data_IF_805103626142
#
_entry.id   IF_805103626142
#
_cell.length_a   1.000
_cell.length_b   1.000
_cell.length_c   1.000
_cell.angle_alpha   90.00
_cell.angle_beta   90.00
_cell.angle_gamma   90.00
#
_symmetry.space_group_name_H-M   'P 1'
#
loop_
_entity.id
_entity.type
_entity.pdbx_description
1 polymer ?
#
# COMPACT_ATOMS: atom_id res chain seq x y z
N UNK A 1 -18.80 -12.22 26.56
CA UNK A 1 -17.69 -11.96 25.63
C UNK A 1 -17.51 -10.89 26.31
N UNK A 2 -16.18 -10.78 26.75
CA UNK A 2 -15.52 -9.58 27.08
C UNK A 2 -14.39 -7.88 26.20
N UNK A 3 -15.32 -7.35 25.60
CA UNK A 3 -14.58 -6.47 25.19
C UNK A 3 -13.39 -5.90 25.27
N UNK A 4 -13.12 -5.45 26.72
CA UNK A 4 -12.12 -4.72 27.25
C UNK A 4 -10.95 -5.63 26.73
N UNK A 5 -11.03 -7.33 27.80
CA UNK A 5 -9.92 -8.10 27.37
C UNK A 5 -9.68 -8.52 25.77
N UNK A 6 -10.61 -8.70 24.88
CA UNK A 6 -10.35 -8.28 23.72
C UNK A 6 -9.60 -7.35 23.37
N UNK A 7 -10.15 -6.07 23.50
CA UNK A 7 -9.13 -4.78 22.98
C UNK A 7 -7.71 -4.70 23.58
N UNK A 8 -7.52 -5.63 24.95
CA UNK A 8 -5.98 -6.09 25.17
C UNK A 8 -5.28 -6.85 24.32
N UNK A 9 -5.77 -8.09 23.90
CA UNK A 9 -5.53 -8.87 22.79
C UNK A 9 -5.45 -8.31 21.45
N UNK A 10 -6.29 -7.49 21.42
CA UNK A 10 -5.96 -6.94 19.93
C UNK A 10 -4.66 -5.88 19.78
N UNK A 11 -4.34 -5.13 21.01
CA UNK A 11 -2.86 -4.50 21.16
C UNK A 11 -1.76 -5.34 21.33
N UNK A 12 -1.77 -6.33 22.24
CA UNK A 12 -0.88 -6.59 22.79
C UNK A 12 -0.04 -7.92 22.20
N UNK A 13 -0.89 -9.09 21.12
CA UNK A 13 -0.53 -9.20 20.16
C UNK A 13 -0.22 -9.40 19.06
N UNK A 14 -0.13 -8.13 18.60
CA UNK A 14 0.38 -7.28 17.51
C UNK A 14 2.13 -7.25 17.17
N UNK A 15 2.83 -7.04 18.22
CA UNK A 15 4.20 -7.38 18.23
C UNK A 15 4.33 -9.23 17.81
N UNK A 16 3.70 -10.18 18.51
CA UNK A 16 4.27 -11.43 18.47
C UNK A 16 3.39 -12.08 16.68
N UNK A 17 3.16 -10.81 15.76
CA UNK A 17 2.72 -10.85 14.35
C UNK A 17 1.03 -11.42 13.91
N UNK A 18 0.29 -11.36 15.39
CA UNK A 18 -0.67 -11.69 15.13
C UNK A 18 -1.55 -10.30 14.18
N UNK A 19 -2.33 -10.40 13.08
CA UNK A 19 -2.95 -9.70 12.20
C UNK A 19 -4.20 -8.93 12.82
N UNK A 20 -4.10 -9.76 14.24
CA UNK A 20 -5.68 -9.07 14.33
C UNK A 20 -6.82 -10.13 15.18
N UNK A 21 -8.09 -9.83 15.26
CA UNK A 21 -8.92 -10.65 15.66
C UNK A 21 -10.07 -11.80 14.84
N UNK A 22 -10.53 -12.65 15.07
CA UNK A 22 -11.59 -13.47 14.88
C UNK A 22 -12.61 -13.37 15.72
N UNK A 23 -14.00 -12.63 15.03
CA UNK A 23 -14.93 -12.86 16.21
C UNK A 23 -15.87 -13.65 15.40
N UNK A 24 -16.55 -14.75 16.34
CA UNK A 24 -17.51 -15.66 15.81
C UNK A 24 -18.80 -15.20 17.11
N UNK A 25 -19.60 -15.71 16.42
CA UNK A 25 -20.74 -15.99 17.50
C UNK A 25 -20.77 -17.10 17.64
N UNK A 26 -20.99 -17.04 19.32
CA UNK A 26 -21.17 -18.40 20.17
C UNK A 26 -21.64 -19.21 19.86
N UNK A 27 -22.79 -19.29 19.91
CA UNK A 27 -24.00 -20.24 19.56
C UNK A 27 -24.23 -20.68 18.03
N UNK A 28 -23.41 -20.20 17.29
CA UNK A 28 -23.53 -20.83 15.77
C UNK A 28 -22.76 -22.27 15.70
N UNK A 29 -23.28 -23.28 14.87
CA UNK A 29 -22.44 -24.42 14.27
C UNK A 29 -21.78 -23.19 13.25
N UNK A 30 -20.56 -24.40 12.83
CA UNK A 30 -20.18 -24.02 11.33
C UNK A 30 -20.85 -24.30 10.11
N UNK A 31 -20.95 -22.88 9.48
CA UNK A 31 -21.58 -22.85 7.93
C UNK A 31 -20.79 -22.63 6.85
N UNK A 32 -20.52 -24.26 6.45
CA UNK A 32 -19.24 -24.79 5.02
C UNK A 32 -20.16 -23.29 4.13
N UNK A 33 -19.68 -22.23 3.22
CA UNK A 33 -19.46 -21.99 2.34
C UNK A 33 -20.00 -20.58 2.84
N UNK A 34 -20.54 -20.27 4.16
CA UNK A 34 -20.92 -18.74 4.69
C UNK A 34 -19.70 -17.89 4.97
N UNK A 35 -19.79 -16.79 4.95
CA UNK A 35 -19.06 -16.04 5.98
C UNK A 35 -19.80 -15.29 7.32
N UNK A 36 -20.08 -16.29 8.24
CA UNK A 36 -20.66 -15.57 9.40
C UNK A 36 -19.40 -15.13 10.85
N UNK A 37 -18.19 -15.02 9.99
CA UNK A 37 -17.08 -14.62 11.12
C UNK A 37 -16.84 -13.33 10.98
N UNK A 38 -16.67 -12.40 11.70
CA UNK A 38 -15.66 -11.40 11.77
C UNK A 38 -14.32 -11.34 11.62
N UNK A 39 -13.71 -10.21 11.07
CA UNK A 39 -12.38 -10.01 11.42
C UNK A 39 -11.96 -8.45 11.68
N UNK A 40 -11.56 -8.37 12.68
CA UNK A 40 -10.65 -7.24 13.00
C UNK A 40 -9.27 -7.12 13.05
N UNK A 41 -8.84 -6.27 11.79
CA UNK A 41 -7.55 -6.12 11.69
C UNK A 41 -6.75 -4.58 12.17
N UNK A 42 -5.62 -4.46 12.63
CA UNK A 42 -5.00 -3.07 12.64
C UNK A 42 -5.18 -2.68 11.34
N UNK A 43 -5.31 -1.58 11.25
CA UNK A 43 -5.51 -0.72 10.11
C UNK A 43 -4.37 0.40 9.96
N UNK A 44 -3.28 0.41 8.93
CA UNK A 44 -2.07 1.15 8.93
C UNK A 44 -2.20 1.80 7.96
N UNK A 45 -2.09 3.77 7.86
CA UNK A 45 -1.85 4.18 6.90
C UNK A 45 -0.55 5.24 6.60
N UNK A 46 -0.19 5.60 5.16
CA UNK A 46 1.32 6.19 4.88
C UNK A 46 0.51 7.08 3.76
N UNK A 47 1.52 8.00 3.99
CA UNK A 47 1.08 9.25 3.30
C UNK A 47 2.45 8.44 1.74
N UNK A 48 2.21 8.59 0.69
CA UNK A 48 2.66 8.01 -0.12
C UNK A 48 3.15 8.99 -1.77
N UNK A 49 4.12 9.00 -2.35
CA UNK A 49 4.26 9.82 -3.46
C UNK A 49 3.69 8.70 -4.64
N UNK A 50 2.82 9.27 -5.39
CA UNK A 50 2.57 8.99 -6.61
C UNK A 50 3.82 9.46 -7.96
N UNK A 51 4.42 8.42 -8.60
CA UNK A 51 4.98 8.79 -9.17
C UNK A 51 5.38 7.77 -10.23
N UNK A 52 4.59 7.21 -10.69
CA UNK A 52 3.75 6.87 -11.88
C UNK A 52 2.33 5.87 -11.72
N UNK A 53 2.29 4.90 -13.26
CA UNK A 53 0.80 4.32 -13.09
C UNK A 53 0.82 3.59 -14.24
N UNK A 54 0.01 2.36 -14.09
CA UNK A 54 -0.09 1.60 -15.11
C UNK A 54 -1.31 1.75 -15.70
N UNK A 55 -1.75 0.89 -17.22
CA UNK A 55 -2.64 1.39 -18.00
C UNK A 55 -3.62 0.15 -18.04
N UNK A 56 -4.45 0.13 -18.32
CA UNK A 56 -5.53 -1.21 -18.72
C UNK A 56 -6.26 -0.56 -20.12
N UNK A 57 -6.88 -1.29 -20.66
CA UNK A 57 -7.92 -0.96 -21.96
C UNK A 57 -9.21 -1.14 -20.88
N UNK A 58 -10.00 -0.17 -20.73
CA UNK A 58 -11.34 0.07 -20.37
C UNK A 58 -12.25 -0.96 -21.70
N UNK A 59 -13.77 -0.96 -21.01
CA UNK A 59 -14.79 -1.48 -22.03
C UNK A 59 -15.03 -1.38 -23.46
N UNK A 60 -14.92 0.23 -23.84
CA UNK A 60 -15.11 1.30 -24.81
C UNK A 60 -13.39 1.23 -25.72
N UNK A 61 -12.49 0.33 -25.14
CA UNK A 61 -11.36 0.97 -25.92
C UNK A 61 -9.87 1.57 -25.38
N UNK A 62 -10.94 2.52 -24.86
CA UNK A 62 -9.84 3.84 -24.24
C UNK A 62 -9.09 2.96 -22.93
N UNK A 63 -7.87 3.86 -22.65
CA UNK A 63 -6.80 3.33 -21.71
C UNK A 63 -7.46 3.91 -20.61
N UNK A 64 -7.47 3.77 -19.53
CA UNK A 64 -7.36 3.82 -18.16
C UNK A 64 -6.48 3.66 -17.23
N UNK A 65 -6.69 3.72 -15.69
CA UNK A 65 -5.93 3.61 -14.61
C UNK A 65 -5.98 2.29 -14.20
N UNK A 66 -4.75 1.52 -14.32
CA UNK A 66 -4.90 -0.05 -14.18
C UNK A 66 -4.15 0.09 -12.47
N UNK A 67 -3.55 0.71 -11.78
CA UNK A 67 -3.02 1.01 -10.60
C UNK A 67 -2.04 2.43 -11.18
N UNK A 68 -1.64 2.76 -9.28
CA UNK A 68 -1.12 3.73 -9.10
C UNK A 68 0.12 2.94 -8.92
N UNK A 69 1.03 3.51 -8.87
CA UNK A 69 2.99 3.18 -7.93
C UNK A 69 3.22 4.22 -7.12
N UNK A 70 3.23 3.60 -6.22
CA UNK A 70 3.69 4.30 -4.95
C UNK A 70 5.05 4.35 -4.44
N UNK A 71 5.71 5.30 -3.85
CA UNK A 71 7.24 5.72 -2.99
C UNK A 71 7.17 6.28 -1.79
N UNK A 72 8.02 5.89 -1.58
CA UNK A 72 8.83 6.55 -0.22
C UNK A 72 10.23 7.14 -0.29
N UNK A 73 10.26 7.98 0.55
CA UNK A 73 11.97 8.80 0.83
C UNK A 73 12.41 8.06 2.03
N UNK A 74 14.10 7.37 1.61
CA UNK A 74 14.81 6.83 2.45
C UNK A 74 15.13 8.28 3.10
N UNK A 75 16.01 7.60 3.81
CA UNK A 75 16.62 8.63 5.11
C UNK A 75 17.97 9.60 4.34
N UNK A 76 18.48 9.38 3.09
CA UNK A 76 19.05 9.61 2.00
C UNK A 76 18.23 11.00 0.87
N UNK A 77 16.93 11.03 1.60
CA UNK A 77 16.20 11.25 0.17
C UNK A 77 15.91 10.53 -1.27
N UNK A 78 16.36 9.70 -1.17
CA UNK A 78 15.98 8.71 -1.90
C UNK A 78 14.46 7.99 -2.33
N UNK A 79 14.12 8.30 -3.57
CA UNK A 79 12.76 7.61 -3.57
C UNK A 79 12.44 6.05 -3.77
N UNK A 80 12.28 5.56 -2.80
CA UNK A 80 11.98 3.80 -3.06
C UNK A 80 10.61 3.44 -3.70
N UNK A 81 10.12 2.76 -5.07
CA UNK A 81 8.93 2.13 -4.88
C UNK A 81 8.51 0.80 -4.03
N UNK A 82 7.91 1.35 -3.29
CA UNK A 82 7.29 0.72 -2.22
C UNK A 82 5.97 -0.29 -2.81
N UNK A 83 4.63 -0.22 -3.87
CA UNK A 83 3.87 -1.09 -4.05
C UNK A 83 3.25 -0.22 -5.06
N UNK A 84 1.98 -1.01 -5.34
CA UNK A 84 1.18 -0.03 -5.90
C UNK A 84 -0.39 -0.18 -5.48
N UNK A 85 -1.03 1.08 -5.62
CA UNK A 85 -2.30 0.88 -5.39
C UNK A 85 -3.63 0.78 -6.26
N UNK A 86 -4.75 -0.12 -6.20
CA UNK A 86 -5.50 -0.24 -7.29
C UNK A 86 -6.82 -0.77 -6.87
N UNK A 87 -7.53 -1.47 -7.59
CA UNK A 87 -8.92 -1.69 -6.86
C UNK A 87 -10.47 -0.99 -7.22
N UNK A 88 -9.81 0.42 -7.81
CA UNK A 88 -10.53 1.43 -8.37
C UNK A 88 -11.60 1.02 -9.42
N UNK A 89 -12.96 1.59 -9.16
CA UNK A 89 -13.92 1.53 -9.63
C UNK A 89 -13.92 1.46 -11.30
N UNK A 90 -14.74 1.55 -12.29
CA UNK A 90 -14.12 1.72 -13.70
C UNK A 90 -14.20 3.35 -13.39
N UNK A 91 -15.45 3.95 -13.43
CA UNK A 91 -15.45 5.54 -12.76
C UNK A 91 -14.15 5.86 -12.94
N UNK A 92 -13.79 5.61 -11.65
CA UNK A 92 -12.39 6.25 -10.65
C UNK A 92 -11.35 5.94 -11.26
N UNK A 93 -11.22 4.70 -12.60
CA UNK A 93 -10.31 4.88 -13.28
C UNK A 93 -10.00 5.47 -14.39
N UNK A 94 -11.39 6.42 -15.47
CA UNK A 94 -11.27 7.44 -15.75
C UNK A 94 -11.86 8.35 -15.70
N UNK A 95 -11.72 8.90 -14.47
CA UNK A 95 -11.74 10.28 -13.46
C UNK A 95 -9.78 10.04 -13.24
N UNK A 96 -8.91 8.97 -12.69
CA UNK A 96 -7.61 9.35 -12.37
C UNK A 96 -6.97 9.58 -13.90
N UNK A 97 -7.27 9.47 -14.99
CA UNK A 97 -6.67 9.60 -16.41
C UNK A 97 -6.51 11.10 -16.00
N UNK A 98 -7.96 12.06 -15.51
CA UNK A 98 -7.90 13.02 -16.01
C UNK A 98 -6.99 13.95 -15.13
N UNK A 99 -7.21 13.44 -14.17
CA UNK A 99 -6.15 13.89 -12.80
C UNK A 99 -5.08 13.93 -12.50
N UNK A 100 -4.10 12.82 -13.65
CA UNK A 100 -3.29 12.71 -13.50
C UNK A 100 -2.10 13.29 -15.22
N UNK A 101 -3.10 13.54 -15.64
CA UNK A 101 -2.59 14.25 -16.90
C UNK A 101 -1.74 15.63 -16.66
N UNK A 102 -2.46 16.34 -15.67
CA UNK A 102 -0.84 17.56 -15.44
C UNK A 102 0.37 17.02 -14.89
N UNK A 103 0.33 15.56 -14.40
CA UNK A 103 1.88 15.18 -13.85
C UNK A 103 2.23 14.42 -14.70
N UNK A 104 1.87 13.96 -16.13
CA UNK A 104 2.96 13.08 -17.04
C UNK A 104 4.35 13.60 -17.05
N UNK A 105 5.03 12.90 -16.97
CA UNK A 105 6.74 13.13 -17.31
C UNK A 105 6.51 13.43 -19.11
N UNK A 106 7.23 14.51 -19.15
CA UNK A 106 8.00 15.36 -20.19
C UNK A 106 9.48 14.00 -20.88
N UNK A 107 10.15 14.33 -21.52
CA UNK A 107 11.43 13.47 -22.29
C UNK A 107 12.19 14.02 -21.33
N UNK A 108 12.59 15.39 -21.02
CA UNK A 108 12.91 16.08 -20.23
C UNK A 108 13.23 15.73 -18.50
N UNK A 109 12.09 14.69 -18.40
CA UNK A 109 12.04 14.58 -16.63
C UNK A 109 13.28 13.90 -15.88
N UNK A 110 14.01 13.77 -15.53
CA UNK A 110 15.50 12.99 -15.04
C UNK A 110 14.47 12.07 -13.75
N UNK A 111 13.63 11.07 -14.43
CA UNK A 111 12.74 10.62 -13.16
C UNK A 111 13.35 9.67 -11.82
N UNK A 112 12.72 9.57 -10.85
CA UNK A 112 13.79 9.10 -9.79
C UNK A 112 14.00 7.98 -9.84
N UNK A 113 13.34 7.08 -10.58
CA UNK A 113 12.93 5.76 -10.53
C UNK A 113 13.92 5.37 -12.37
N UNK A 114 14.40 6.20 -12.88
CA UNK A 114 15.27 6.17 -14.68
C UNK A 114 16.89 5.94 -13.73
N UNK A 115 17.20 6.66 -12.52
CA UNK A 115 18.48 6.94 -12.78
C UNK A 115 18.94 5.86 -12.16
N UNK A 116 18.91 4.20 -11.76
CA UNK A 116 19.25 3.33 -11.50
C UNK A 116 20.52 3.48 -10.13
N UNK A 117 21.00 2.46 -9.55
CA UNK A 117 21.32 2.76 -8.76
C UNK A 117 20.90 1.86 -7.60
N UNK A 118 21.01 2.11 -6.35
CA UNK A 118 20.73 1.41 -4.53
C UNK A 118 18.95 1.97 -4.30
N UNK A 119 18.30 2.04 -5.29
CA UNK A 119 16.65 2.59 -5.49
C UNK A 119 15.78 1.62 -5.78
N UNK A 120 15.09 1.58 -5.30
CA UNK A 120 14.05 0.43 -5.15
C UNK A 120 13.23 0.51 -6.33
N UNK A 121 13.21 0.08 -7.64
CA UNK A 121 12.10 0.73 -8.58
C UNK A 121 11.14 -0.70 -9.27
N UNK A 122 9.65 0.09 -9.91
CA UNK A 122 8.73 -0.52 -10.03
C UNK A 122 9.38 -1.89 -11.40
N UNK A 123 8.69 -3.17 -11.25
CA UNK A 123 9.31 -4.04 -12.29
C UNK A 123 10.54 -4.57 -12.25
N UNK A 124 11.89 -3.92 -11.42
CA UNK A 124 13.28 -4.35 -10.72
C UNK A 124 13.38 -6.16 -11.35
N UNK A 125 14.74 -5.85 -12.23
CA UNK A 125 14.95 -7.18 -12.76
C UNK A 125 14.50 -8.96 -11.36
N UNK A 126 13.67 -9.55 -12.07
CA UNK A 126 13.54 -11.13 -11.54
C UNK A 126 14.18 -11.75 -13.46
N UNK A 127 14.87 -13.18 -13.03
CA UNK A 127 14.99 -13.94 -14.03
C UNK A 127 14.15 -14.13 -15.26
N UNK A 128 12.42 -13.61 -14.74
CA UNK A 128 11.74 -13.85 -15.61
C UNK A 128 10.68 -12.06 -16.18
N UNK A 129 11.40 -10.90 -15.52
CA UNK A 129 10.96 -9.73 -15.95
C UNK A 129 11.13 -9.19 -17.11
N UNK A 130 10.79 -8.95 -18.39
CA UNK A 130 11.06 -8.02 -19.42
C UNK A 130 10.32 -6.81 -18.82
N UNK A 131 11.30 -5.69 -18.64
CA UNK A 131 10.76 -4.72 -18.20
C UNK A 131 9.96 -3.71 -19.02
N UNK A 132 9.28 -2.75 -18.06
CA UNK A 132 8.25 -1.78 -19.40
C UNK A 132 6.90 -2.42 -19.60
N UNK A 133 6.19 -2.25 -18.37
CA UNK A 133 4.27 -1.59 -18.31
C UNK A 133 4.14 -0.66 -17.23
N UNK A 134 4.99 0.66 -17.18
CA UNK A 134 4.30 1.65 -16.60
C UNK A 134 4.61 2.93 -16.96
N UNK A 135 4.08 4.29 -16.75
CA UNK A 135 3.97 5.81 -17.25
C UNK A 135 4.65 6.03 -16.10
N UNK A 136 5.83 6.87 -16.25
CA UNK A 136 6.30 8.09 -15.15
C UNK A 136 5.50 9.01 -14.80
N UNK A 137 4.96 9.60 -14.06
CA UNK A 137 4.54 10.77 -13.63
C UNK A 137 5.74 11.75 -12.61
N UNK A 138 5.38 13.13 -12.45
CA UNK A 138 6.18 14.05 -12.01
C UNK A 138 5.80 13.89 -10.53
N UNK A 139 6.75 13.54 -10.01
CA UNK A 139 6.90 12.87 -8.43
C UNK A 139 6.74 14.04 -6.75
N UNK A 140 5.33 14.60 -7.33
CA UNK A 140 4.25 15.78 -6.97
C UNK A 140 3.07 15.26 -6.03
N UNK A 141 2.72 14.42 -6.55
CA UNK A 141 1.18 13.93 -6.20
C UNK A 141 1.50 13.53 -4.93
N UNK A 142 0.83 13.38 -3.49
CA UNK A 142 0.69 12.89 -2.83
C UNK A 142 -0.50 12.06 -1.90
N UNK A 143 -0.30 10.89 -1.51
CA UNK A 143 -2.14 10.01 -1.55
C UNK A 143 -1.81 9.61 -0.34
N UNK A 144 -2.86 9.38 0.39
CA UNK A 144 -2.99 8.27 1.74
C UNK A 144 -3.13 7.04 0.79
N UNK A 145 -2.58 6.16 1.71
CA UNK A 145 -2.75 4.64 1.18
C UNK A 145 -3.27 3.74 2.51
N UNK A 146 -4.31 2.75 2.67
CA UNK A 146 -4.16 1.52 3.64
C UNK A 146 -2.66 0.89 3.23
N UNK A 147 -2.61 -0.30 4.46
CA UNK A 147 -1.27 -1.12 3.97
C UNK A 147 -1.76 -2.03 5.47
N UNK A 148 -0.85 -3.18 4.76
CA UNK A 148 -1.07 -4.49 6.37
C UNK A 148 -0.02 -4.39 6.83
N UNK A 149 1.36 -4.96 6.36
CA UNK A 149 2.21 -5.02 6.45
C UNK A 149 3.21 -5.08 5.27
N UNK A 150 4.75 -4.53 6.10
CA UNK A 150 5.77 -4.52 5.04
C UNK A 150 6.83 -5.33 5.12
N UNK A 151 7.03 -5.88 4.32
CA UNK A 151 8.00 -6.85 3.69
C UNK A 151 9.42 -6.31 3.04
N UNK A 152 10.43 -5.99 4.17
CA UNK A 152 11.37 -4.99 4.26
C UNK A 152 11.20 -3.84 3.50
N UNK A 153 11.71 -2.78 2.69
CA UNK A 153 11.04 -1.96 1.84
C UNK A 153 10.11 -1.99 0.99
N UNK A 154 8.80 -2.76 0.96
CA UNK A 154 7.99 -2.20 0.11
C UNK A 154 6.43 -2.72 1.06
N UNK A 155 5.52 -2.72 0.93
CA UNK A 155 4.45 -3.01 0.80
C UNK A 155 4.25 -4.74 0.45
N UNK A 156 3.71 -5.42 1.09
CA UNK A 156 3.56 -7.00 1.07
C UNK A 156 2.41 -6.78 -0.17
N UNK A 157 1.29 -6.49 0.47
CA UNK A 157 0.17 -6.48 -0.57
C UNK A 157 -0.34 -5.41 -1.30
N UNK A 158 -0.96 -5.34 -2.43
CA UNK A 158 -1.59 -4.02 -3.07
C UNK A 158 -2.47 -3.13 -1.61
N UNK A 159 -1.92 -1.59 -2.03
CA UNK A 159 -2.13 -0.47 -0.73
C UNK A 159 -3.75 -0.41 -1.48
N UNK A 160 -4.12 0.01 -0.50
CA UNK A 160 -5.91 0.30 -0.61
C UNK A 160 -5.68 2.38 -0.53
N UNK A 161 -6.41 2.64 -1.63
CA UNK A 161 -6.50 4.17 -2.00
C UNK A 161 -7.37 4.74 -0.86
N UNK A 162 -6.85 5.51 -0.12
CA UNK A 162 -8.04 6.56 1.01
C UNK A 162 -8.56 7.45 0.54
N UNK A 163 -7.05 8.44 0.48
CA UNK A 163 -7.69 10.09 -0.19
C UNK A 163 -6.02 10.27 -1.12
N UNK A 164 -6.65 11.67 -1.49
CA UNK A 164 -5.57 12.16 -2.07
C UNK A 164 -5.01 13.25 -0.70
N UNK A 165 -3.89 13.75 -0.93
CA UNK A 165 -3.09 14.27 0.15
C UNK A 165 -2.45 15.91 -0.50
N UNK A 166 -3.32 17.05 -0.67
CA UNK A 166 -2.72 18.16 -1.40
C UNK A 166 -2.40 19.21 -0.71
N UNK A 167 -1.90 18.71 1.00
CA UNK A 167 -1.89 19.80 2.29
C UNK A 167 -0.53 19.14 2.57
N UNK A 168 0.11 17.94 1.33
CA UNK A 168 1.30 17.19 1.80
C UNK A 168 2.59 17.55 0.76
N UNK A 169 3.15 17.80 1.20
CA UNK A 169 4.77 17.74 0.35
C UNK A 169 5.24 16.43 -0.03
N UNK A 170 5.72 16.46 -1.28
CA UNK A 170 6.22 14.52 -1.26
C UNK A 170 7.23 14.33 -1.03
N UNK A 171 8.48 15.37 -0.32
CA UNK A 171 9.91 15.01 0.42
C UNK A 171 9.14 14.46 1.77
N UNK A 172 8.21 15.37 2.28
CA UNK A 172 7.22 14.36 3.48
C UNK A 172 6.83 13.22 3.75
N UNK A 173 7.16 12.75 2.51
CA UNK A 173 6.61 11.13 2.62
C UNK A 173 7.76 9.85 2.51
N UNK A 174 8.19 10.04 4.41
CA UNK A 174 8.94 8.94 4.09
C UNK A 174 9.17 7.90 4.93
N UNK A 175 10.01 6.76 5.09
CA UNK A 175 10.03 5.77 5.91
C UNK A 175 9.81 5.79 7.35
N UNK A 176 9.95 6.87 8.07
CA UNK A 176 9.99 6.99 9.47
C UNK A 176 8.34 7.18 9.78
N UNK A 177 7.21 7.31 8.80
CA UNK A 177 6.08 7.13 8.91
C UNK A 177 5.48 5.89 9.46
N UNK A 178 6.07 4.88 9.25
CA UNK A 178 5.78 3.24 8.55
C UNK A 178 6.52 2.60 9.71
N UNK A 179 5.54 2.29 10.74
CA UNK A 179 6.16 1.82 11.86
C UNK A 179 6.59 0.33 11.78
N UNK A 180 7.76 -0.04 12.25
CA UNK A 180 9.07 -1.21 12.55
C UNK A 180 8.15 -1.69 13.78
N UNK A 181 7.57 -2.88 13.95
CA UNK A 181 7.01 -3.05 14.80
C UNK A 181 8.75 -4.43 15.16
N UNK A 182 9.17 -4.21 16.53
CA UNK A 182 10.26 -4.99 17.33
C UNK A 182 9.11 -5.96 17.29
N UNK A 183 9.95 -7.66 16.97
CA UNK A 183 9.15 -8.59 16.77
C UNK A 183 9.36 -9.23 18.26
N UNK A 184 8.09 -9.47 19.31
CA UNK A 184 7.80 -10.62 20.39
C UNK A 184 7.44 -11.94 20.13
N UNK A 185 8.01 -12.71 21.06
CA UNK A 185 7.47 -14.01 20.72
C UNK A 185 5.98 -14.31 21.63
N UNK A 186 4.98 -14.98 20.63
CA UNK A 186 3.78 -15.00 21.36
C UNK A 186 3.88 -15.83 22.18
N UNK A 187 4.53 -16.82 23.29
CA UNK A 187 4.81 -17.47 23.90
C UNK A 187 5.01 -16.32 25.25
N UNK A 188 6.06 -15.43 24.99
CA UNK A 188 6.30 -14.13 26.33
C UNK A 188 4.89 -13.31 26.50
N UNK A 189 4.03 -13.63 25.73
CA UNK A 189 2.61 -12.70 25.87
C UNK A 189 1.71 -13.58 26.31
N UNK A 190 1.54 -14.74 26.30
CA UNK A 190 0.83 -15.81 26.83
C UNK A 190 0.86 -16.31 28.45
N UNK A 191 2.31 -15.75 28.95
CA UNK A 191 3.11 -15.84 30.33
C UNK A 191 1.52 -15.18 31.18
N UNK A 192 1.05 -15.97 32.17
CA UNK A 192 0.36 -15.46 33.29
C UNK A 192 0.59 -14.48 34.02
#
# INVERSE_FOLDING_TARGET
TDPVLAGAWFSEFESAGVDGLIVKPADEPYAPGKRSQGKIKHQRTADVVVAGWRAQPAKDGREVVASLLLGLHDGAGRLHFVGGASAFTAQVRSELVELIAPYLADDDLTHPWAAGGDVRIPGGSSRWSKGKDWRPLLPSLVAEVSYDQMEAERFRHTAGFVRWRPDREASSCTFEQVPSLEASSIEDLLQP
#
